data_IF_020860612163
#
_entry.id   IF_020860612163
#
_cell.length_a   1.000
_cell.length_b   1.000
_cell.length_c   1.000
_cell.angle_alpha   90.00
_cell.angle_beta   90.00
_cell.angle_gamma   90.00
#
_symmetry.space_group_name_H-M   'P 1'
#
loop_
_entity.id
_entity.type
_entity.pdbx_description
1 polymer ?
#
# COMPACT_ATOMS: atom_id res chain seq x y z
N UNK A 1 -10.86 9.15 -2.64
CA UNK A 1 -9.81 9.49 -1.57
C UNK A 1 -9.86 9.40 0.10
N UNK A 2 -8.79 8.42 0.74
CA UNK A 2 -8.81 8.01 2.29
C UNK A 2 -8.75 9.46 3.08
N UNK A 3 -9.35 9.42 4.11
CA UNK A 3 -9.21 10.38 4.84
C UNK A 3 -7.65 10.35 6.32
N UNK A 4 -7.16 9.42 6.72
CA UNK A 4 -6.32 9.11 6.89
C UNK A 4 -4.77 8.84 6.01
N UNK A 5 -5.11 8.13 5.00
CA UNK A 5 -4.34 7.84 4.06
C UNK A 5 -4.71 8.44 2.59
N UNK A 6 -4.01 8.79 1.82
CA UNK A 6 -4.51 9.73 0.89
C UNK A 6 -4.81 8.59 -0.15
N UNK A 7 -3.90 7.63 -0.35
CA UNK A 7 -4.25 6.58 -1.39
C UNK A 7 -4.23 5.22 -1.00
N UNK A 8 -5.28 5.15 0.75
CA UNK A 8 -6.22 4.11 1.18
C UNK A 8 -7.35 4.43 1.17
N UNK A 9 -8.97 3.92 0.62
CA UNK A 9 -9.88 4.48 1.18
C UNK A 9 -10.44 3.41 2.88
N UNK A 10 -10.70 4.78 3.55
CA UNK A 10 -11.07 4.54 4.78
C UNK A 10 -11.71 2.77 4.91
N UNK A 11 -12.58 2.76 4.31
CA UNK A 11 -13.44 1.42 4.70
C UNK A 11 -12.06 -0.05 4.43
N UNK A 12 -11.51 0.01 3.87
CA UNK A 12 -9.99 -0.42 3.20
C UNK A 12 -8.94 -0.14 4.19
N UNK A 13 -8.68 0.30 5.23
CA UNK A 13 -7.85 0.08 6.32
C UNK A 13 -7.83 -0.96 7.65
N UNK A 14 -6.92 -1.73 7.29
CA UNK A 14 -6.79 -2.77 8.55
C UNK A 14 -5.81 -2.45 9.34
N UNK A 15 -5.78 -2.39 10.39
CA UNK A 15 -4.84 -1.67 11.57
C UNK A 15 -3.66 -2.89 11.62
N UNK A 16 -2.49 -3.14 11.98
CA UNK A 16 -1.72 -4.06 12.59
C UNK A 16 -1.64 -5.30 13.37
N UNK A 17 -2.84 -4.61 14.59
CA UNK A 17 -3.21 -5.42 15.89
C UNK A 17 -2.12 -5.18 16.94
N UNK A 18 -1.01 -4.41 17.07
CA UNK A 18 -0.13 -3.81 17.45
C UNK A 18 -0.99 -2.59 18.20
N UNK A 19 -0.81 -2.32 20.00
CA UNK A 19 -1.86 -1.65 20.70
C UNK A 19 -0.70 -0.21 20.97
N UNK A 20 0.07 -0.31 20.40
CA UNK A 20 1.59 0.77 20.49
C UNK A 20 1.52 1.29 19.08
N UNK A 21 2.44 2.67 18.85
CA UNK A 21 3.12 2.84 17.49
C UNK A 21 4.87 2.57 17.87
N UNK A 22 5.68 2.01 17.41
CA UNK A 22 6.59 1.64 17.29
C UNK A 22 7.53 2.65 17.35
N UNK A 23 7.44 3.42 16.53
CA UNK A 23 8.05 4.87 16.44
C UNK A 23 7.67 6.37 17.63
N UNK A 24 6.52 6.38 17.68
CA UNK A 24 6.30 7.49 18.87
C UNK A 24 6.16 6.46 20.38
N UNK A 25 6.08 4.68 20.50
CA UNK A 25 5.53 4.58 21.57
C UNK A 25 4.18 5.20 21.88
N UNK A 26 3.47 5.81 21.60
CA UNK A 26 2.26 6.02 21.97
C UNK A 26 0.99 4.96 21.91
N UNK A 27 0.92 4.55 22.92
CA UNK A 27 0.18 3.58 23.87
C UNK A 27 -1.59 4.10 22.97
N UNK A 28 -2.57 2.75 22.83
CA UNK A 28 -3.75 3.43 22.88
C UNK A 28 -4.20 4.32 21.40
N UNK A 29 -3.15 4.66 20.59
CA UNK A 29 -3.11 4.34 18.97
C UNK A 29 -3.12 3.78 17.86
N UNK A 30 -4.14 3.91 16.85
CA UNK A 30 -3.86 2.93 15.68
C UNK A 30 -3.11 2.69 15.29
N UNK A 31 -2.04 1.74 15.26
CA UNK A 31 -0.69 1.36 13.95
C UNK A 31 -1.21 0.59 13.09
N UNK A 32 -0.90 1.04 11.86
CA UNK A 32 -0.88 -0.16 10.48
C UNK A 32 0.26 -0.79 10.03
N UNK A 33 0.05 -1.70 9.45
CA UNK A 33 1.71 -2.61 9.11
C UNK A 33 2.57 -1.59 8.61
N UNK A 34 3.52 -1.67 8.44
CA UNK A 34 4.53 -0.26 7.88
C UNK A 34 6.22 -1.33 8.30
N UNK A 35 6.86 -2.12 7.07
CA UNK A 35 8.22 -2.67 7.18
C UNK A 35 9.01 -1.57 6.70
N UNK A 36 9.79 -0.95 7.57
CA UNK A 36 10.38 0.08 6.97
C UNK A 36 11.43 0.68 8.69
N UNK A 37 11.99 2.03 8.53
CA UNK A 37 12.80 2.31 9.35
C UNK A 37 12.54 3.10 10.26
N UNK A 38 12.81 3.64 11.15
CA UNK A 38 13.08 5.23 11.87
C UNK A 38 13.55 6.04 10.86
N UNK A 39 13.70 7.42 10.41
CA UNK A 39 14.20 8.06 9.24
C UNK A 39 14.45 9.31 9.98
N UNK A 40 14.02 9.34 10.98
CA UNK A 40 15.09 10.66 12.17
C UNK A 40 14.67 10.05 13.79
N UNK A 41 16.22 8.85 14.12
CA UNK A 41 15.94 8.55 15.26
C UNK A 41 15.95 9.77 16.35
N UNK A 42 16.63 11.14 16.37
CA UNK A 42 16.33 12.17 17.28
C UNK A 42 15.01 12.33 17.25
N UNK A 43 13.54 12.40 16.54
CA UNK A 43 12.63 12.21 17.14
C UNK A 43 11.58 11.25 17.18
N UNK A 44 12.42 10.26 17.67
CA UNK A 44 11.82 8.81 18.18
C UNK A 44 11.36 8.83 19.71
N UNK A 45 10.90 8.20 19.98
CA UNK A 45 10.33 8.50 21.59
C UNK A 45 11.33 7.73 22.06
N UNK A 46 12.40 6.84 21.71
CA UNK A 46 13.80 6.42 22.32
C UNK A 46 14.69 6.49 20.88
N UNK A 47 15.01 7.84 20.83
CA UNK A 47 16.42 7.84 20.10
C UNK A 47 17.56 6.77 20.06
N UNK A 48 18.28 6.58 21.16
CA UNK A 48 19.17 5.77 21.31
C UNK A 48 18.64 4.04 20.58
N UNK A 49 17.54 3.67 20.72
CA UNK A 49 17.15 2.35 20.06
C UNK A 49 17.11 2.64 18.66
N UNK A 50 16.26 3.70 18.63
CA UNK A 50 16.21 4.38 17.01
C UNK A 50 17.73 4.18 16.14
N UNK A 51 18.65 4.46 16.55
CA UNK A 51 19.58 4.50 16.31
C UNK A 51 20.29 3.39 16.10
N UNK A 52 20.30 2.52 17.24
CA UNK A 52 20.41 1.26 17.17
C UNK A 52 19.78 -0.12 16.34
N UNK A 53 18.73 -0.10 16.51
CA UNK A 53 17.67 -0.71 16.14
C UNK A 53 16.55 0.03 14.77
N UNK A 54 17.10 0.41 13.93
CA UNK A 54 15.98 1.36 13.44
C UNK A 54 14.59 0.87 12.70
N UNK A 55 14.35 -0.74 12.14
CA UNK A 55 13.76 -1.45 11.69
C UNK A 55 12.27 -1.20 12.91
N UNK A 56 11.45 -0.81 12.01
CA UNK A 56 9.56 -1.11 12.60
C UNK A 56 8.58 -2.13 11.26
N UNK A 57 7.90 -2.65 11.70
CA UNK A 57 6.99 -3.06 11.57
C UNK A 57 5.01 -2.74 11.41
N UNK A 58 5.34 -1.57 12.31
CA UNK A 58 3.96 -1.16 12.07
C UNK A 58 4.37 0.20 13.19
N UNK A 59 3.35 1.72 12.53
CA UNK A 59 3.28 2.82 13.03
C UNK A 59 1.83 3.40 12.83
N UNK A 60 2.11 4.42 13.45
CA UNK A 60 0.58 5.08 13.56
C UNK A 60 0.37 6.19 12.53
N UNK A 61 -0.53 6.51 11.80
CA UNK A 61 -0.86 7.73 10.92
C UNK A 61 -0.05 8.72 10.91
N UNK A 62 0.14 9.23 12.32
CA UNK A 62 0.98 10.49 12.33
C UNK A 62 1.90 10.48 12.02
N UNK A 63 2.93 9.15 12.39
CA UNK A 63 4.65 9.17 12.27
C UNK A 63 4.59 8.75 10.52
N UNK A 64 3.52 8.21 10.20
CA UNK A 64 3.88 7.52 8.50
C UNK A 64 3.61 8.83 7.88
N UNK A 65 2.60 9.80 8.02
CA UNK A 65 2.07 10.97 7.30
C UNK A 65 2.90 12.02 7.55
N UNK A 66 3.98 12.18 8.85
CA UNK A 66 4.73 13.26 8.93
C UNK A 66 6.15 12.92 8.50
N UNK A 67 6.31 11.36 8.05
CA UNK A 67 7.84 11.24 7.62
C UNK A 67 8.43 10.77 8.65
N UNK A 68 8.45 10.05 9.79
CA UNK A 68 9.24 10.24 10.73
C UNK A 68 9.74 8.61 10.54
N UNK A 69 8.98 7.99 9.91
CA UNK A 69 9.24 6.51 9.34
C UNK A 69 9.42 6.15 7.76
N UNK A 70 10.07 5.55 7.23
CA UNK A 70 10.49 5.38 5.89
C UNK A 70 10.49 4.32 5.70
N UNK A 71 10.32 3.59 4.39
CA UNK A 71 10.29 2.53 3.77
C UNK A 71 12.05 2.06 3.48
N UNK A 72 12.21 0.87 3.23
CA UNK A 72 13.54 0.30 2.92
C UNK A 72 13.93 0.35 1.73
N UNK A 73 15.56 1.05 1.08
CA UNK A 73 15.83 1.13 0.04
C UNK A 73 15.15 -0.16 -0.71
N UNK A 74 15.64 -1.50 -0.38
CA UNK A 74 14.74 -3.31 -1.15
C UNK A 74 13.39 -2.50 -1.23
N UNK A 75 12.15 -2.09 0.06
CA UNK A 75 11.12 -1.87 -0.41
C UNK A 75 10.94 -0.87 -1.69
N UNK A 76 11.80 0.52 -1.55
CA UNK A 76 11.59 0.99 -2.90
C UNK A 76 12.38 0.37 -4.41
N UNK A 77 12.81 -0.24 -3.97
CA UNK A 77 13.75 -1.18 -5.38
C UNK A 77 12.35 -1.82 -5.90
N UNK A 78 11.47 -2.16 -5.56
CA UNK A 78 10.41 -3.17 -5.95
C UNK A 78 9.94 -2.55 -6.64
N UNK A 79 9.27 -1.33 -6.47
CA UNK A 79 8.32 -0.38 -6.84
C UNK A 79 9.01 0.93 -8.05
N UNK A 80 10.27 0.85 -8.26
CA UNK A 80 11.12 1.79 -8.38
C UNK A 80 10.84 1.68 -10.24
N UNK A 81 10.80 0.57 -10.78
CA UNK A 81 10.76 0.42 -11.95
C UNK A 81 9.15 0.72 -12.46
N UNK A 82 7.93 0.93 -11.48
CA UNK A 82 7.06 1.50 -11.70
C UNK A 82 6.78 2.68 -11.03
N UNK A 83 7.41 3.78 -10.97
CA UNK A 83 7.47 4.99 -10.47
C UNK A 83 7.82 5.14 -11.96
N UNK A 84 9.38 4.78 -12.44
CA UNK A 84 9.92 5.39 -13.52
C UNK A 84 9.21 5.37 -15.05
N UNK A 85 8.34 4.06 -14.71
CA UNK A 85 7.53 4.33 -16.08
C UNK A 85 6.07 4.99 -16.16
N UNK A 86 5.22 5.01 -14.91
CA UNK A 86 4.36 5.84 -14.70
C UNK A 86 4.26 7.20 -14.20
N UNK A 87 5.25 7.18 -13.07
CA UNK A 87 4.72 8.63 -12.05
C UNK A 87 5.28 9.95 -13.18
N UNK A 88 4.32 11.09 -12.89
CA UNK A 88 4.62 12.28 -13.57
C UNK A 88 5.66 12.82 -13.18
N UNK A 89 5.70 12.96 -11.43
CA UNK A 89 6.53 13.16 -10.78
C UNK A 89 7.39 11.82 -10.17
N UNK A 90 8.57 11.72 -10.09
CA UNK A 90 9.19 10.84 -9.65
C UNK A 90 9.33 10.75 -7.88
N UNK A 91 9.91 11.55 -7.73
CA UNK A 91 10.85 12.33 -6.48
C UNK A 91 9.09 12.23 -5.51
N UNK A 92 8.00 12.67 -5.79
CA UNK A 92 6.91 13.15 -5.29
C UNK A 92 6.58 11.45 -4.80
N UNK A 93 6.44 10.51 -6.29
CA UNK A 93 5.85 9.70 -6.34
C UNK A 93 6.43 8.35 -4.93
N UNK A 94 8.01 8.41 -5.05
CA UNK A 94 8.74 7.96 -3.95
C UNK A 94 8.23 8.60 -2.25
N UNK A 95 8.38 9.88 -2.13
CA UNK A 95 7.65 10.17 -0.79
C UNK A 95 6.42 10.13 -0.32
N UNK A 96 5.34 9.96 -1.37
CA UNK A 96 4.26 9.62 -1.26
C UNK A 96 4.14 8.07 -0.62
N UNK A 97 5.21 6.92 -1.62
CA UNK A 97 5.17 5.61 -1.42
C UNK A 97 5.66 5.60 0.06
N UNK A 98 6.18 6.33 0.79
CA UNK A 98 6.68 6.06 1.89
C UNK A 98 5.81 6.46 3.09
N UNK A 99 4.63 6.99 2.72
CA UNK A 99 3.10 7.26 3.24
C UNK A 99 2.56 6.50 2.98
N UNK A 100 2.79 5.59 2.28
CA UNK A 100 1.29 4.58 2.17
C UNK A 100 1.72 3.18 3.35
N UNK A 101 1.00 2.81 3.84
CA UNK A 101 1.35 1.98 4.80
C UNK A 101 1.25 0.18 3.77
N UNK A 102 1.61 -0.48 4.42
CA UNK A 102 1.50 -1.57 3.55
C UNK A 102 0.13 -2.29 3.57
N UNK A 103 -0.18 -2.88 2.80
CA UNK A 103 -1.66 -3.27 2.69
C UNK A 103 -1.42 -4.88 2.94
N UNK A 104 -1.74 -5.47 3.71
CA UNK A 104 -1.84 -6.91 4.42
C UNK A 104 -1.69 -7.94 3.24
N UNK A 105 -2.47 -7.50 1.87
CA UNK A 105 -2.78 -8.51 1.02
C UNK A 105 -1.99 -8.57 -0.14
N UNK A 106 -0.71 -7.93 -0.43
CA UNK A 106 0.65 -7.84 -1.24
C UNK A 106 1.48 -8.84 -0.71
N UNK A 107 1.25 -10.20 -0.35
CA UNK A 107 2.20 -10.88 -0.01
C UNK A 107 3.63 -11.38 -0.74
N UNK A 108 2.94 -11.27 -2.13
CA UNK A 108 4.32 -11.54 -3.23
C UNK A 108 4.92 -10.56 -3.63
N UNK A 109 4.61 -9.48 -3.53
CA UNK A 109 5.60 -8.61 -4.07
C UNK A 109 4.83 -7.10 -4.38
N UNK A 110 5.30 -6.26 -3.99
CA UNK A 110 4.62 -4.55 -4.36
C UNK A 110 3.94 -4.44 -5.44
N UNK A 111 2.78 -4.46 -5.87
CA UNK A 111 2.65 -4.67 -6.86
C UNK A 111 1.35 -3.29 -7.29
N UNK A 112 1.64 -2.05 -6.71
CA UNK A 112 0.69 -0.92 -6.06
C UNK A 112 0.75 0.18 -8.06
N UNK A 113 -0.61 -0.27 -8.42
CA UNK A 113 -1.31 0.13 -9.84
C UNK A 113 -0.71 2.14 -9.52
N UNK A 114 -0.27 2.47 -10.83
CA UNK A 114 -0.03 3.86 -10.78
C UNK A 114 -0.82 4.48 -12.15
N UNK A 115 -1.50 5.45 -12.32
CA UNK A 115 -2.36 5.89 -13.30
C UNK A 115 -2.35 7.00 -13.21
N UNK A 116 -2.58 8.00 -14.75
CA UNK A 116 -2.66 9.74 -14.77
C UNK A 116 -1.31 10.14 -14.05
N UNK A 117 0.09 9.33 -13.76
CA UNK A 117 1.18 9.64 -13.41
C UNK A 117 1.07 9.68 -11.70
N UNK A 118 0.30 9.31 -11.11
CA UNK A 118 0.49 9.21 -9.72
C UNK A 118 -0.26 7.76 -9.36
N UNK A 119 -0.39 7.96 -8.02
CA UNK A 119 -0.25 6.28 -7.15
C UNK A 119 -2.36 6.21 -7.29
N UNK A 120 -2.72 4.87 -7.40
CA UNK A 120 -4.34 4.35 -7.33
C UNK A 120 -4.38 4.74 -5.95
N UNK A 121 -5.56 4.79 -5.66
CA UNK A 121 -6.31 4.43 -4.55
C UNK A 121 -6.85 3.44 -4.39
N UNK A 122 -6.26 2.52 -3.07
CA UNK A 122 -7.00 1.01 -2.81
C UNK A 122 -7.77 1.10 -2.17
N UNK A 123 -9.13 0.60 -2.99
CA UNK A 123 -10.01 0.46 -2.36
C UNK A 123 -11.03 -0.77 -1.60
N UNK A 124 -10.31 -1.51 -1.98
CA UNK A 124 -10.40 -2.86 -0.94
C UNK A 124 -10.60 -4.41 -1.69
N UNK A 125 -11.08 -4.92 -0.84
CA UNK A 125 -10.99 -6.84 -1.52
C UNK A 125 -12.37 -7.06 -2.08
N UNK A 126 -12.74 -7.86 -3.10
CA UNK A 126 -14.35 -8.22 -3.45
C UNK A 126 -14.78 -8.51 -1.99
N UNK A 127 -15.88 -7.99 -1.93
CA UNK A 127 -16.67 -8.76 -0.57
C UNK A 127 -17.21 -9.39 -0.63
N UNK A 128 -17.26 -10.90 -1.48
CA UNK A 128 -17.65 -12.23 -1.40
C UNK A 128 -16.76 -12.56 -2.44
N UNK A 129 -17.20 -14.44 -2.44
CA UNK A 129 -16.47 -14.85 -3.66
C UNK A 129 -17.18 -14.79 -5.29
N UNK A 130 -18.52 -14.55 -5.04
CA UNK A 130 -19.47 -14.25 -6.09
C UNK A 130 -18.96 -12.63 -7.16
N UNK A 131 -18.65 -11.68 -6.19
CA UNK A 131 -18.10 -10.52 -6.51
C UNK A 131 -16.96 -10.64 -7.19
N UNK A 132 -15.96 -11.59 -6.76
CA UNK A 132 -14.94 -11.95 -7.57
C UNK A 132 -14.67 -12.18 -8.65
N UNK A 133 -15.46 -13.35 -9.41
CA UNK A 133 -15.99 -14.07 -10.26
C UNK A 133 -16.00 -12.78 -11.74
N UNK A 134 -16.30 -11.65 -10.99
CA UNK A 134 -16.85 -10.55 -11.93
C UNK A 134 -15.92 -9.31 -12.11
N UNK A 135 -15.03 -9.47 -11.31
CA UNK A 135 -13.73 -8.35 -10.93
C UNK A 135 -12.86 -8.36 -12.31
N UNK A 136 -12.74 -9.38 -13.13
CA UNK A 136 -12.14 -9.14 -14.38
C UNK A 136 -12.65 -8.55 -15.57
N UNK A 137 -14.24 -8.68 -15.54
CA UNK A 137 -14.79 -7.85 -16.58
C UNK A 137 -15.20 -6.47 -16.41
N UNK A 138 -14.93 -6.23 -14.74
CA UNK A 138 -14.85 -4.57 -14.40
C UNK A 138 -13.76 -3.67 -14.33
N UNK A 139 -12.95 -4.35 -14.03
CA UNK A 139 -11.64 -3.40 -13.86
C UNK A 139 -10.10 -3.97 -14.55
N UNK A 140 -9.63 -3.19 -14.76
CA UNK A 140 -8.65 -3.84 -15.85
C UNK A 140 -7.06 -4.17 -15.09
N UNK A 141 -6.74 -5.73 -15.28
CA UNK A 141 -5.66 -6.43 -14.24
C UNK A 141 -4.26 -5.88 -14.57
N UNK A 142 -3.71 -5.40 -13.76
CA UNK A 142 -2.19 -5.57 -12.78
C UNK A 142 -1.55 -5.94 -12.72
N UNK A 143 -0.56 -6.60 -13.58
CA UNK A 143 0.76 -7.40 -13.18
C UNK A 143 2.12 -5.98 -13.53
N UNK A 144 2.30 -5.85 -12.64
CA UNK A 144 3.89 -4.96 -13.22
C UNK A 144 3.01 -3.56 -14.31
N UNK A 145 2.18 -3.64 -14.94
CA UNK A 145 1.79 -2.88 -15.76
C UNK A 145 0.25 -3.07 -16.24
N UNK A 146 -0.60 -2.20 -16.50
CA UNK A 146 -1.64 -2.55 -17.15
C UNK A 146 -1.43 -3.55 -18.56
N UNK A 147 -2.01 -4.72 -18.23
CA UNK A 147 -2.25 -5.53 -19.22
C UNK A 147 -3.77 -5.54 -19.69
N UNK A 148 -3.59 -5.82 -21.25
CA UNK A 148 -4.69 -5.65 -22.33
C UNK A 148 -5.98 -6.81 -21.62
N UNK A 149 -7.38 -6.42 -21.46
CA UNK A 149 -8.59 -7.25 -21.28
C UNK A 149 -8.58 -8.28 -22.36
N UNK A 150 -7.64 -9.33 -22.30
CA UNK A 150 -8.12 -10.69 -22.72
C UNK A 150 -8.13 -12.01 -21.91
N UNK A 151 -8.99 -11.33 -21.16
CA UNK A 151 -9.17 -12.42 -20.12
C UNK A 151 -10.84 -12.91 -20.76
N UNK A 152 -11.21 -13.75 -20.76
CA UNK A 152 -12.74 -14.80 -20.24
C UNK A 152 -12.39 -15.73 -19.27
N UNK A 153 -11.86 -15.28 -18.37
CA UNK A 153 -11.98 -16.05 -17.20
C UNK A 153 -12.94 -15.58 -15.67
N UNK A 154 -13.21 -16.41 -15.38
CA UNK A 154 -13.85 -16.09 -13.49
C UNK A 154 -12.37 -16.22 -12.46
N UNK A 155 -12.07 -14.57 -11.96
CA UNK A 155 -11.49 -14.95 -11.19
C UNK A 155 -11.83 -15.87 -9.92
N UNK A 156 -11.86 -16.95 -9.82
CA UNK A 156 -11.79 -17.40 -8.35
C UNK A 156 -10.37 -18.01 -7.26
N UNK A 157 -10.33 -16.76 -6.67
CA UNK A 157 -8.98 -16.91 -5.85
C UNK A 157 -9.86 -17.71 -4.74
N UNK A 158 -8.47 -18.41 -3.83
CA UNK A 158 -8.25 -19.30 -2.72
C UNK A 158 -8.83 -18.46 -1.68
N UNK A 159 -8.57 -17.29 -1.83
CA UNK A 159 -8.62 -15.91 -0.53
C UNK A 159 -8.92 -15.01 -1.33
N UNK A 160 -9.78 -14.47 -0.66
CA UNK A 160 -10.32 -13.07 -1.61
C UNK A 160 -9.20 -11.97 -1.31
N UNK A 161 -8.64 -12.33 -0.09
CA UNK A 161 -7.35 -11.44 -0.02
C UNK A 161 -5.85 -11.25 -1.06
N UNK A 162 -6.52 -12.54 -1.32
CA UNK A 162 -5.46 -12.42 -2.84
C UNK A 162 -5.58 -11.75 -4.12
N UNK A 163 -6.82 -10.51 -4.08
CA UNK A 163 -7.53 -9.91 -5.06
C UNK A 163 -7.27 -8.22 -4.30
N UNK A 164 -6.57 -7.33 -4.59
CA UNK A 164 -6.72 -6.12 -4.63
C UNK A 164 -7.41 -5.49 -5.48
N UNK A 165 -8.32 -4.56 -5.52
CA UNK A 165 -8.92 -3.23 -6.49
C UNK A 165 -8.06 -1.90 -6.31
N UNK A 166 -7.84 -1.39 -6.94
CA UNK A 166 -7.81 -0.31 -6.94
C UNK A 166 -8.12 1.15 -7.95
N UNK A 167 -8.48 2.37 -7.92
CA UNK A 167 -9.18 3.20 -8.46
C UNK A 167 -8.16 4.67 -8.79
N UNK A 168 -8.13 4.95 -9.98
CA UNK A 168 -7.32 6.33 -10.45
C UNK A 168 -8.20 7.42 -9.43
N UNK A 169 -7.26 8.17 -8.81
CA UNK A 169 -7.84 9.39 -8.42
C UNK A 169 -8.17 10.72 -9.50
N UNK A 170 -7.80 10.30 -11.12
CA UNK A 170 -7.65 11.30 -11.95
C UNK A 170 -8.78 11.34 -13.16
N UNK A 171 -9.39 9.86 -12.90
CA UNK A 171 -9.73 9.30 -13.94
C UNK A 171 -11.17 8.06 -13.41
N UNK A 172 -11.81 7.60 -14.37
CA UNK A 172 -12.54 6.69 -14.08
C UNK A 172 -11.90 5.12 -14.02
N UNK A 173 -11.32 4.97 -14.42
CA UNK A 173 -10.25 3.65 -14.39
C UNK A 173 -10.45 2.99 -13.48
N UNK A 174 -10.49 1.68 -13.19
CA UNK A 174 -10.62 0.88 -12.20
C UNK A 174 -9.51 -0.35 -12.25
N UNK A 175 -8.42 -1.08 -11.11
CA UNK A 175 -7.90 -2.09 -11.62
C UNK A 175 -7.65 -3.10 -10.87
N UNK A 176 -7.30 -4.35 -10.96
CA UNK A 176 -6.84 -5.17 -9.59
C UNK A 176 -5.95 -5.76 -10.32
N UNK A 177 -5.09 -6.14 -8.99
CA UNK A 177 -3.99 -7.08 -8.62
C UNK A 177 -4.56 -8.62 -8.07
N UNK A 178 -3.86 -9.65 -8.40
CA UNK A 178 -4.11 -10.72 -8.10
C UNK A 178 -2.84 -11.66 -8.14
N UNK A 179 -2.22 -12.21 -6.47
CA UNK A 179 -1.59 -12.62 -6.16
C UNK A 179 -1.66 -14.18 -5.80
N UNK A 180 -2.06 -14.93 -6.10
CA UNK A 180 -2.29 -16.42 -5.96
C UNK A 180 -0.95 -17.09 -4.79
N UNK A 181 -1.65 -17.46 -3.67
CA UNK A 181 -0.91 -18.43 -3.23
C UNK A 181 -0.24 -19.44 -3.27
#
# INVERSE_FOLDING_TARGET
>A
MGTTFRYIAETALEPSGLGECQCCERAGVVSYNYRGEVANPSAAANPQLADEEPEIYAACADCINAGLVRKSDYEIGEVQKLINAYASDKQNAVQQYHRIPHIPLMMQREDWPLCCGDWCEFVGVPADYDESVHVPSQNQFWDRRPVEPHWDFELKPESLREVCIFKCLSCDRTFFVWQPT
#
